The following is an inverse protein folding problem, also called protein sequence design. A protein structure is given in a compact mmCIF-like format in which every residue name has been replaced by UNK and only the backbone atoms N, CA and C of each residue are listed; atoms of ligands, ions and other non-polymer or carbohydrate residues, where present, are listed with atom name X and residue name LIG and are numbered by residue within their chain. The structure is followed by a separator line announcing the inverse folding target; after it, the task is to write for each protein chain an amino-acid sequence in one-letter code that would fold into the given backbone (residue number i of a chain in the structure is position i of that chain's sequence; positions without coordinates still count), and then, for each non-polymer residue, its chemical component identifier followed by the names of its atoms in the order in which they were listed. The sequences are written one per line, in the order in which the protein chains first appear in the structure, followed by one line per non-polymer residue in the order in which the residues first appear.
data_IF_629947883544
#
_entry.id   IF_629947883544
#
_cell.length_a   1.000
_cell.length_b   1.000
_cell.length_c   1.000
_cell.angle_alpha   90.00
_cell.angle_beta   90.00
_cell.angle_gamma   90.00
#
_symmetry.space_group_name_H-M   'P 1'
#
loop_
_entity.id
_entity.type
_entity.pdbx_description
1 polymer ?
#
# COMPACT_ATOMS: atom_id res chain seq x y z
N UNK A 1 5.57 2.39 -15.33
CA UNK A 1 4.52 1.28 -14.34
C UNK A 1 4.63 1.76 -13.10
N UNK A 2 3.67 1.58 -12.23
CA UNK A 2 3.67 2.02 -10.82
C UNK A 2 3.98 0.61 -9.76
N UNK A 3 5.17 0.66 -9.00
CA UNK A 3 5.52 -0.47 -8.41
C UNK A 3 4.17 0.15 -6.85
N UNK A 4 3.88 -1.15 -6.75
CA UNK A 4 2.67 -1.60 -5.38
C UNK A 4 3.43 -1.86 -4.64
N UNK A 5 2.31 -1.70 -3.35
CA UNK A 5 3.13 -2.47 -2.57
C UNK A 5 3.17 -4.17 -2.44
N UNK A 6 2.37 -4.57 -3.40
CA UNK A 6 2.14 -6.06 -3.72
C UNK A 6 3.24 -6.41 -4.58
N UNK A 7 3.42 -5.59 -5.77
CA UNK A 7 4.83 -5.48 -6.86
C UNK A 7 6.07 -5.33 -5.56
N UNK A 8 6.05 -4.75 -4.85
CA UNK A 8 7.57 -4.60 -4.20
C UNK A 8 7.67 -5.86 -3.57
N UNK A 9 6.48 -6.17 -2.77
CA UNK A 9 6.73 -7.15 -1.68
C UNK A 9 6.84 -8.81 -2.22
N UNK A 10 6.14 -8.45 -3.89
CA UNK A 10 6.68 -9.71 -4.20
C UNK A 10 8.39 -10.12 -4.95
N UNK A 11 8.89 -8.97 -5.48
CA UNK A 11 9.68 -8.47 -5.93
C UNK A 11 11.22 -8.73 -5.01
N UNK A 12 10.37 -8.60 -3.56
CA UNK A 12 11.56 -8.63 -2.66
C UNK A 12 11.31 -10.25 -2.21
N UNK A 13 10.20 -11.15 -2.31
CA UNK A 13 10.29 -12.61 -1.93
C UNK A 13 10.66 -13.56 -2.78
N UNK A 14 10.83 -12.37 -3.81
CA UNK A 14 11.83 -13.56 -5.34
C UNK A 14 12.84 -13.68 -4.94
N UNK A 15 13.27 -12.19 -4.78
CA UNK A 15 14.77 -11.95 -4.73
C UNK A 15 15.55 -12.47 -3.37
N UNK A 16 14.47 -13.32 -2.52
CA UNK A 16 15.33 -13.49 -1.30
C UNK A 16 15.01 -15.05 -1.61
N UNK A 17 14.25 -15.70 -2.83
CA UNK A 17 13.53 -16.89 -2.66
C UNK A 17 13.09 -17.68 -1.65
N UNK A 18 12.26 -16.80 -0.86
CA UNK A 18 10.99 -16.59 0.05
C UNK A 18 9.90 -17.20 -0.41
N UNK A 19 9.39 -17.48 0.38
CA UNK A 19 8.00 -17.99 -0.08
C UNK A 19 6.73 -17.30 0.86
N UNK A 20 5.96 -17.06 0.70
CA UNK A 20 4.56 -16.16 1.93
C UNK A 20 4.69 -17.31 2.99
N UNK A 21 4.49 -17.93 3.27
CA UNK A 21 4.73 -18.73 4.34
C UNK A 21 5.88 -18.48 5.45
N UNK A 22 7.46 -18.48 4.40
CA UNK A 22 8.13 -17.92 5.43
C UNK A 22 8.26 -16.88 5.71
N UNK A 23 8.20 -15.91 5.02
CA UNK A 23 7.58 -14.55 5.44
C UNK A 23 6.85 -14.32 6.86
N UNK A 24 5.31 -14.57 6.37
CA UNK A 24 4.37 -14.56 7.58
C UNK A 24 5.35 -15.55 8.84
N UNK A 25 6.16 -16.33 8.99
CA UNK A 25 6.75 -16.83 10.41
C UNK A 25 7.45 -16.16 10.62
N UNK A 26 8.70 -15.30 9.58
CA UNK A 26 9.28 -14.07 10.51
C UNK A 26 8.95 -12.58 11.00
N UNK A 27 7.61 -12.82 10.17
CA UNK A 27 7.14 -11.35 10.93
C UNK A 27 6.17 -11.96 11.83
N UNK A 28 5.72 -12.84 12.26
CA UNK A 28 4.89 -13.30 13.26
C UNK A 28 3.42 -13.05 13.14
N UNK A 29 2.94 -13.12 11.47
CA UNK A 29 1.55 -13.33 11.23
C UNK A 29 1.11 -14.32 10.75
N UNK A 30 -0.60 -14.81 10.57
CA UNK A 30 -1.06 -15.49 10.13
C UNK A 30 -0.26 -15.85 8.27
N UNK A 31 -0.20 -16.81 7.65
CA UNK A 31 0.37 -16.98 6.21
C UNK A 31 -1.01 -16.28 5.42
N UNK A 32 -2.14 -16.77 5.84
CA UNK A 32 -3.29 -15.90 5.13
C UNK A 32 -2.83 -14.58 4.72
N UNK A 33 -2.25 -13.75 5.90
CA UNK A 33 -2.39 -12.36 5.95
C UNK A 33 -1.60 -11.93 4.90
N UNK A 34 -0.07 -12.73 4.69
CA UNK A 34 0.90 -12.73 3.69
C UNK A 34 -0.10 -12.83 2.40
N UNK A 35 -0.52 -13.96 2.18
CA UNK A 35 -1.13 -14.34 0.85
C UNK A 35 -2.20 -13.25 0.07
N UNK A 36 -2.86 -13.02 1.08
CA UNK A 36 -4.17 -11.76 0.91
C UNK A 36 -3.80 -10.56 0.36
N UNK A 37 -2.88 -10.27 1.11
CA UNK A 37 -2.01 -8.93 0.71
C UNK A 37 -0.93 -9.09 -0.83
N UNK A 38 -0.73 -10.30 -0.99
CA UNK A 38 0.05 -10.51 -2.04
C UNK A 38 -1.23 -10.34 -3.62
N UNK A 39 -2.25 -11.02 -3.21
CA UNK A 39 -3.41 -11.74 -4.12
C UNK A 39 -4.51 -10.32 -4.19
N UNK A 40 -4.28 -9.05 -3.47
CA UNK A 40 -4.76 -8.13 -4.00
C UNK A 40 -6.03 -8.11 -2.68
N UNK A 41 -6.05 -8.81 -2.12
CA UNK A 41 -7.71 -9.17 -1.42
C UNK A 41 -7.55 -8.30 -0.28
N UNK A 42 -6.60 -7.89 0.60
CA UNK A 42 -6.45 -7.38 1.71
C UNK A 42 -5.19 -5.91 1.76
N UNK A 43 -5.71 -4.87 2.02
CA UNK A 43 -4.76 -3.94 2.17
C UNK A 43 -3.50 -3.95 3.64
N UNK A 44 -2.49 -3.64 3.28
CA UNK A 44 -1.28 -3.15 4.38
C UNK A 44 -1.78 -2.28 5.25
N UNK A 45 -2.32 -2.21 6.87
CA UNK A 45 -2.23 -2.11 7.84
C UNK A 45 -1.23 -1.80 8.78
N UNK A 46 -1.13 -0.81 9.45
CA UNK A 46 -0.40 -0.24 10.04
C UNK A 46 0.69 -1.53 10.51
N UNK A 47 -0.02 -2.52 11.32
CA UNK A 47 0.78 -3.00 12.16
C UNK A 47 1.66 -4.08 11.16
N UNK A 48 0.87 -4.52 10.13
CA UNK A 48 1.70 -5.00 9.18
C UNK A 48 2.79 -3.84 8.30
N UNK A 49 2.79 -2.70 8.31
CA UNK A 49 3.61 -2.23 8.12
C UNK A 49 4.73 -2.06 8.61
N UNK A 50 4.12 -2.09 9.70
CA UNK A 50 5.45 -1.67 10.83
C UNK A 50 6.45 -3.45 10.61
N UNK A 51 5.73 -4.33 11.04
CA UNK A 51 6.50 -5.69 10.48
C UNK A 51 7.23 -5.47 9.39
N UNK A 52 6.56 -5.39 8.09
CA UNK A 52 7.57 -5.38 7.46
C UNK A 52 8.35 -4.56 7.31
N UNK A 53 8.57 -3.25 7.70
CA UNK A 53 9.91 -2.13 7.70
C UNK A 53 10.61 -3.30 8.65
N UNK A 54 9.89 -3.65 9.77
CA UNK A 54 11.19 -3.99 10.39
C UNK A 54 12.02 -5.75 9.80
N UNK A 55 11.63 -5.91 9.06
CA UNK A 55 11.71 -6.99 8.82
C UNK A 55 13.35 -6.97 7.46
N UNK A 56 12.29 -5.83 6.84
CA UNK A 56 13.40 -5.46 5.61
C UNK A 56 14.32 -4.61 5.20
N UNK A 57 14.14 -3.64 6.90
CA UNK A 57 15.23 -2.56 7.07
C UNK A 57 14.65 -1.33 6.77
N UNK A 58 13.29 -1.49 6.08
CA UNK A 58 13.01 0.00 5.93
C UNK A 58 12.24 0.60 6.67
N UNK A 59 11.40 1.74 5.96
CA UNK A 59 10.17 2.32 6.98
C UNK A 59 8.96 1.91 6.63
N UNK A 60 8.01 2.13 8.41
CA UNK A 60 6.37 1.54 7.45
C UNK A 60 5.85 2.41 6.63
N UNK A 61 6.20 3.84 7.22
CA UNK A 61 5.46 5.10 5.68
C UNK A 61 5.97 4.34 4.59
N UNK A 62 6.95 3.80 3.77
CA UNK A 62 7.47 3.34 2.89
C UNK A 62 6.50 2.26 2.53
N UNK A 63 5.88 1.50 3.46
CA UNK A 63 4.98 1.04 2.45
C UNK A 63 3.64 0.88 2.25
N UNK A 64 3.14 1.81 3.37
CA UNK A 64 1.75 2.80 3.52
C UNK A 64 1.82 3.72 2.28
N UNK A 65 2.81 4.25 2.37
CA UNK A 65 2.65 5.25 0.98
C UNK A 65 2.99 4.08 -0.35
N UNK A 66 3.42 3.55 -0.98
CA UNK A 66 3.31 2.61 -1.77
C UNK A 66 1.86 2.25 -1.74
N UNK A 67 1.28 1.64 -1.18
CA UNK A 67 -0.18 1.39 -1.25
C UNK A 67 -0.96 2.65 -1.79
N UNK A 68 -0.78 3.69 -0.69
CA UNK A 68 -1.66 4.56 -0.95
C UNK A 68 -1.37 5.41 -2.41
N UNK A 69 -0.32 5.55 -3.07
CA UNK A 69 -0.15 6.09 -4.70
C UNK A 69 -0.79 4.95 -5.47
N UNK A 70 -0.99 3.39 -5.28
CA UNK A 70 -1.67 3.08 -6.28
C UNK A 70 -3.29 3.50 -5.69
N UNK A 71 -3.79 3.11 -4.71
CA UNK A 71 -5.24 3.58 -4.32
C UNK A 71 -5.66 4.86 -4.92
N UNK A 72 -4.62 5.69 -4.72
CA UNK A 72 -4.99 7.30 -5.54
C UNK A 72 -5.05 7.10 -6.94
N UNK A 73 -4.30 6.59 -7.35
CA UNK A 73 -4.05 6.35 -9.23
C UNK A 73 -5.72 5.38 -9.90
N UNK A 74 -5.77 4.59 -8.61
CA UNK A 74 -6.97 3.55 -9.31
C UNK A 74 -8.46 4.56 -8.78
N UNK A 75 -8.26 5.49 -8.19
CA UNK A 75 -9.59 5.95 -8.29
C UNK A 75 -9.53 7.74 -9.11
N UNK A 76 -8.25 8.19 -9.75
CA UNK A 76 -8.58 9.05 -10.41
C UNK A 76 -8.47 8.57 -11.23
N UNK A 77 -8.45 7.30 -11.81
CA UNK A 77 -8.68 6.51 -13.19
C UNK A 77 -10.36 6.40 -13.13
N UNK A 78 -10.72 5.77 -12.45
CA UNK A 78 -12.55 5.35 -12.59
C UNK A 78 -13.48 7.43 -12.16
N UNK A 79 -12.51 7.64 -11.42
CA UNK A 79 -13.62 8.88 -10.80
C UNK A 79 -12.91 10.13 -10.81
N UNK A 80 -11.75 10.22 -11.70
CA UNK A 80 -11.04 11.53 -11.56
C UNK A 80 -12.12 12.62 -12.25
N UNK A 81 -12.55 12.28 -13.35
CA UNK A 81 -13.02 13.68 -14.26
C UNK A 81 -14.60 13.92 -13.67
N UNK A 82 -15.28 13.06 -12.98
CA UNK A 82 -16.28 13.41 -11.98
C UNK A 82 -16.33 13.92 -11.38
N UNK A 83 -14.97 13.77 -10.23
CA UNK A 83 -14.47 14.56 -8.92
C UNK A 83 -14.05 15.82 -9.66
N UNK A 84 -13.45 16.09 -10.71
CA UNK A 84 -12.90 17.51 -11.36
C UNK A 84 -14.45 18.23 -11.49
N UNK A 85 -15.42 17.94 -11.51
CA UNK A 85 -16.60 18.79 -12.20
C UNK A 85 -17.21 19.01 -11.02
N UNK A 86 -17.10 18.18 -9.69
CA UNK A 86 -17.32 18.86 -8.28
C UNK A 86 -17.34 20.52 -8.06
N UNK A 87 -17.78 21.25 -7.54
CA UNK A 87 -18.30 22.69 -7.04
C UNK A 87 -16.71 22.35 -6.41
N UNK A 88 -16.20 23.74 -6.52
CA UNK A 88 -14.78 24.07 -5.30
C UNK A 88 -14.85 24.90 -4.40
N UNK A 89 -14.31 25.07 -3.61
CA UNK A 89 -14.64 26.07 -2.34
C UNK A 89 -13.75 27.43 -3.14
N UNK A 90 -14.76 28.58 -2.83
CA UNK A 90 -13.80 29.39 -3.23
C UNK A 90 -12.50 30.22 -2.51
N UNK A 91 -11.26 30.83 -3.41
CA UNK A 91 -10.19 30.74 -2.74
C UNK A 91 -9.91 31.68 -1.27
N UNK A 92 -11.32 32.98 -1.40
CA UNK A 92 -11.15 33.82 -0.57
C UNK A 92 -11.49 32.66 1.20
N UNK A 93 -12.21 31.30 1.02
CA UNK A 93 -13.05 30.43 2.23
C UNK A 93 -11.63 29.73 2.40
N UNK A 94 -10.70 29.37 1.51
CA UNK A 94 -9.56 28.83 2.20
C UNK A 94 -9.15 29.93 3.59
N UNK A 95 -8.65 30.72 3.22
CA UNK A 95 -8.08 31.44 3.78
C UNK A 95 -8.57 31.13 5.83
N UNK A 96 -9.37 30.67 5.70
CA UNK A 96 -9.98 30.54 6.98
C UNK A 96 -9.71 28.68 7.85
N UNK A 97 -9.13 28.00 6.98
CA UNK A 97 -8.50 26.97 7.47
C UNK A 97 -7.26 26.85 8.22
#
# INVERSE_FOLDING_TARGET
MVLTAIHHLAEELEALNMSAAELARKIDVPTDRVTQILNGTRAITGDTALRLAHFFGTSAEFWLNLQSLYELRLAQKKAGKSIQSLPRLERRDLVRA
#
